data_IF_552280801513
#
_entry.id   IF_552280801513
#
_cell.length_a   1.000
_cell.length_b   1.000
_cell.length_c   1.000
_cell.angle_alpha   90.00
_cell.angle_beta   90.00
_cell.angle_gamma   90.00
#
_symmetry.space_group_name_H-M   'P 1'
#
loop_
_entity.id
_entity.type
_entity.pdbx_description
1 polymer ?
#
# COMPACT_ATOMS: atom_id res chain seq x y z
N UNK A 1 -7.01 -20.61 -10.90
CA UNK A 1 -6.17 -19.95 -10.16
C UNK A 1 -6.60 -17.98 -10.52
N UNK A 2 -6.89 -17.11 -9.67
CA UNK A 2 -7.15 -16.08 -9.90
C UNK A 2 -6.20 -15.16 -10.42
N UNK A 3 -6.08 -13.87 -11.11
CA UNK A 3 -5.33 -12.92 -11.34
C UNK A 3 -6.16 -11.90 -11.58
N UNK A 4 -5.47 -10.72 -11.34
CA UNK A 4 -5.53 -9.35 -11.06
C UNK A 4 -5.06 -8.18 -11.18
N UNK A 5 -5.49 -7.13 -12.49
CA UNK A 5 -4.86 -6.04 -12.27
C UNK A 5 -5.77 -5.27 -12.62
N UNK A 6 -5.32 -3.93 -11.87
CA UNK A 6 -6.23 -2.64 -11.71
C UNK A 6 -5.04 -1.59 -11.17
N UNK A 7 -5.97 -0.28 -11.59
CA UNK A 7 -5.15 0.80 -10.93
C UNK A 7 -5.38 1.80 -10.59
N UNK A 8 -5.25 2.08 -9.46
CA UNK A 8 -5.96 3.27 -8.29
C UNK A 8 -5.54 4.55 -8.77
N UNK A 9 -6.62 5.75 -8.65
CA UNK A 9 -6.18 6.87 -9.64
C UNK A 9 -6.31 7.26 -8.49
N UNK A 10 -5.15 7.53 -7.29
CA UNK A 10 -4.67 8.19 -6.34
C UNK A 10 -3.25 8.41 -6.03
N UNK A 11 -2.84 10.22 -5.71
CA UNK A 11 -1.92 9.57 -5.69
C UNK A 11 -1.20 9.15 -3.96
N UNK A 12 0.17 7.94 -4.20
CA UNK A 12 0.29 7.29 -3.09
C UNK A 12 0.30 8.18 -1.73
N UNK A 13 0.57 7.91 -0.66
CA UNK A 13 0.76 8.22 0.27
C UNK A 13 2.44 8.09 0.59
N UNK A 14 1.96 9.58 0.94
CA UNK A 14 3.76 10.34 1.07
C UNK A 14 4.09 10.23 2.93
N UNK A 15 3.25 9.44 3.71
CA UNK A 15 3.32 9.57 5.36
C UNK A 15 2.72 8.01 5.84
N UNK A 16 3.34 7.26 6.13
CA UNK A 16 3.29 5.57 6.37
C UNK A 16 3.05 5.63 8.15
N UNK A 17 3.06 4.19 8.34
CA UNK A 17 3.23 4.05 10.15
C UNK A 17 4.01 4.03 10.39
N UNK A 18 5.23 4.52 10.03
CA UNK A 18 6.54 5.69 11.16
C UNK A 18 6.34 6.84 11.75
N UNK A 19 5.36 7.19 10.79
CA UNK A 19 4.41 9.06 11.15
C UNK A 19 3.60 9.26 12.28
N UNK A 20 4.00 8.27 13.55
CA UNK A 20 2.61 7.92 14.48
C UNK A 20 2.83 9.04 15.30
N UNK A 21 1.99 9.71 15.77
CA UNK A 21 1.83 10.65 16.91
C UNK A 21 1.99 10.26 18.55
N UNK A 22 3.03 10.91 19.58
CA UNK A 22 2.95 10.48 20.84
C UNK A 22 1.61 11.61 21.26
N UNK A 23 0.93 10.01 21.95
CA UNK A 23 -0.49 10.81 22.64
C UNK A 23 -0.27 10.98 23.96
N UNK A 24 0.43 10.76 24.86
CA UNK A 24 0.93 10.40 25.96
C UNK A 24 0.97 9.56 27.29
N UNK A 25 1.11 9.65 27.71
CA UNK A 25 1.25 8.16 28.84
C UNK A 25 -0.07 8.08 29.30
N UNK A 26 -0.60 6.55 29.68
CA UNK A 26 -1.21 5.94 30.29
C UNK A 26 -1.16 5.63 31.77
N UNK A 27 -2.01 5.47 32.70
CA UNK A 27 -1.67 5.26 34.14
C UNK A 27 -0.83 4.17 34.75
N UNK A 28 -0.69 3.64 33.63
CA UNK A 28 0.22 2.23 34.48
C UNK A 28 1.87 2.65 33.56
N UNK A 29 2.05 3.66 33.57
CA UNK A 29 3.55 4.66 32.83
C UNK A 29 3.75 4.17 31.49
N UNK A 30 2.87 3.44 30.27
CA UNK A 30 3.16 3.18 28.97
C UNK A 30 2.88 4.20 28.14
N UNK A 31 3.67 4.81 27.01
CA UNK A 31 3.47 5.65 25.97
C UNK A 31 2.39 5.13 25.57
N UNK A 32 1.53 6.01 25.07
CA UNK A 32 0.18 5.82 23.45
C UNK A 32 1.07 7.13 22.76
N UNK A 33 1.05 6.20 21.71
CA UNK A 33 0.76 6.71 20.08
C UNK A 33 -0.47 5.96 19.01
N UNK A 34 -0.47 7.60 18.60
CA UNK A 34 -1.80 7.40 17.70
C UNK A 34 -1.21 7.47 16.25
N UNK A 35 -1.71 6.96 15.22
CA UNK A 35 -1.88 7.52 13.67
C UNK A 35 -1.99 8.39 13.67
N UNK A 36 -1.34 9.47 12.85
CA UNK A 36 -1.61 10.80 12.40
C UNK A 36 -2.83 10.76 11.73
N UNK A 37 -3.42 11.50 11.27
CA UNK A 37 -4.26 12.09 10.65
C UNK A 37 -4.47 12.05 9.38
N UNK A 38 -3.00 12.01 8.73
CA UNK A 38 -2.62 12.21 7.29
C UNK A 38 -2.65 10.39 7.35
N UNK A 39 -2.15 9.68 8.22
CA UNK A 39 -2.26 7.79 7.67
C UNK A 39 -2.85 7.90 7.60
N UNK A 40 -4.28 8.05 8.89
CA UNK A 40 -5.57 7.67 8.86
C UNK A 40 -6.24 7.81 7.05
N UNK A 41 -6.55 8.83 7.10
CA UNK A 41 -6.69 9.34 5.53
C UNK A 41 -5.74 8.63 4.83
N UNK A 42 -4.55 8.35 4.64
CA UNK A 42 -4.50 7.71 3.58
C UNK A 42 -4.54 6.16 3.47
N UNK A 43 -4.59 5.64 4.74
CA UNK A 43 -4.94 4.14 5.08
C UNK A 43 -6.60 3.99 3.73
N UNK A 44 -7.67 5.08 4.82
CA UNK A 44 -9.05 5.20 4.42
C UNK A 44 -8.78 5.27 2.68
N UNK A 45 -7.95 6.35 2.09
CA UNK A 45 -8.13 6.44 0.40
C UNK A 45 -7.78 5.37 -0.14
N UNK A 46 -6.55 4.13 0.33
CA UNK A 46 -6.20 2.84 -0.38
C UNK A 46 -7.40 2.04 0.05
N UNK A 47 -7.98 2.18 1.05
CA UNK A 47 -8.92 1.46 0.95
C UNK A 47 -10.18 1.42 0.33
N UNK A 48 -10.67 2.04 0.41
CA UNK A 48 -11.54 2.70 -0.64
C UNK A 48 -11.46 2.44 -2.03
N UNK A 49 -10.32 2.89 -2.39
CA UNK A 49 -10.07 2.70 -3.62
C UNK A 49 -9.52 1.16 -4.27
N UNK A 50 -9.42 0.11 -3.26
CA UNK A 50 -9.24 -1.06 -3.52
C UNK A 50 -10.66 -2.23 -3.25
N UNK A 51 -11.90 -1.72 -2.48
CA UNK A 51 -12.96 -1.78 -3.00
C UNK A 51 -13.50 -3.06 -3.61
N UNK A 52 -13.23 -1.67 -5.13
CA UNK A 52 -14.30 -1.95 -6.34
C UNK A 52 -13.40 -3.54 -6.81
N UNK A 53 -12.58 -3.84 -6.27
CA UNK A 53 -11.49 -4.61 -7.17
C UNK A 53 -11.53 -5.89 -6.11
N UNK A 54 -12.21 -6.16 -4.84
CA UNK A 54 -11.58 -7.29 -3.91
C UNK A 54 -12.17 -8.47 -5.08
N UNK A 55 -11.50 -9.68 -4.80
CA UNK A 55 -12.02 -11.09 -4.90
C UNK A 55 -13.74 -11.38 -4.13
N UNK A 56 -14.11 -12.29 -4.99
CA UNK A 56 -15.54 -12.32 -4.35
C UNK A 56 -14.64 -13.35 -2.89
N UNK A 57 -13.92 -14.02 -3.14
CA UNK A 57 -13.43 -15.25 -2.18
C UNK A 57 -11.74 -14.79 -2.03
N UNK A 58 -11.20 -14.68 -1.08
CA UNK A 58 -10.06 -14.55 -0.87
C UNK A 58 -9.49 -15.57 -1.29
N UNK A 59 -8.33 -14.93 -2.11
CA UNK A 59 -7.37 -15.97 -2.96
C UNK A 59 -6.47 -16.97 -1.70
N UNK A 60 -6.38 -18.44 -2.11
CA UNK A 60 -6.00 -19.29 -0.78
C UNK A 60 -4.63 -19.93 -0.91
N UNK A 61 -4.13 -19.84 -2.25
CA UNK A 61 -2.37 -20.01 -2.62
C UNK A 61 -1.77 -18.44 -2.40
N UNK A 62 -0.61 -19.24 -2.79
CA UNK A 62 0.42 -18.49 -2.98
C UNK A 62 0.49 -17.01 -3.61
N UNK A 63 0.48 -16.08 -3.44
CA UNK A 63 0.87 -14.74 -4.27
C UNK A 63 1.72 -14.21 -4.79
N UNK A 64 1.74 -13.93 -5.82
CA UNK A 64 2.50 -12.78 -6.76
C UNK A 64 2.19 -11.55 -6.45
N UNK A 65 3.09 -10.78 -6.18
CA UNK A 65 2.21 -9.07 -5.93
C UNK A 65 3.25 -8.35 -6.58
N UNK A 66 2.58 -7.51 -7.16
CA UNK A 66 3.62 -6.31 -8.46
C UNK A 66 2.80 -5.05 -7.75
N UNK A 67 3.76 -3.79 -7.99
CA UNK A 67 2.93 -3.02 -6.93
C UNK A 67 3.74 -1.99 -7.87
N UNK A 68 3.57 -0.74 -8.24
CA UNK A 68 4.13 0.33 -9.15
C UNK A 68 3.29 1.51 -8.55
N UNK A 69 4.14 2.19 -7.68
CA UNK A 69 3.96 3.25 -7.19
C UNK A 69 4.19 4.71 -8.10
N UNK A 70 3.14 5.03 -8.33
CA UNK A 70 3.11 6.31 -9.07
C UNK A 70 2.85 7.71 -8.39
N UNK A 71 4.35 8.24 -8.14
CA UNK A 71 3.96 9.69 -7.44
C UNK A 71 3.72 11.18 -7.78
N UNK A 72 3.32 11.98 -7.94
CA UNK A 72 2.90 13.19 -8.53
C UNK A 72 3.99 14.01 -8.62
N UNK A 73 4.24 14.84 -9.64
CA UNK A 73 5.24 16.09 -9.27
C UNK A 73 5.21 16.99 -10.83
N UNK A 74 5.23 18.23 -10.44
CA UNK A 74 5.02 18.89 -11.24
C UNK A 74 6.37 19.73 -11.90
N UNK A 75 7.61 18.42 -11.82
CA UNK A 75 8.74 18.64 -12.20
C UNK A 75 9.03 17.69 -13.58
N UNK A 76 8.66 17.90 -14.63
CA UNK A 76 8.52 17.54 -15.95
C UNK A 76 9.49 16.55 -15.79
N UNK A 77 11.05 16.71 -15.49
CA UNK A 77 12.28 16.13 -15.77
C UNK A 77 12.24 15.19 -15.11
N UNK A 78 11.13 14.73 -14.05
CA UNK A 78 11.38 13.74 -13.32
C UNK A 78 10.59 12.19 -13.31
N UNK A 79 9.44 12.77 -14.45
CA UNK A 79 8.55 11.78 -14.73
C UNK A 79 9.03 10.54 -15.53
N UNK A 80 8.58 9.35 -14.98
CA UNK A 80 9.28 8.04 -15.37
C UNK A 80 10.70 7.81 -15.15
N UNK A 81 11.62 8.43 -14.05
CA UNK A 81 12.19 8.33 -13.30
C UNK A 81 11.96 7.88 -11.84
N UNK A 82 12.68 6.51 -11.58
CA UNK A 82 12.61 6.12 -9.78
C UNK A 82 13.18 6.81 -8.86
N UNK A 83 12.18 7.19 -8.23
CA UNK A 83 11.77 8.01 -7.36
C UNK A 83 12.94 7.19 -6.13
N UNK A 84 14.15 8.11 -5.41
CA UNK A 84 15.03 7.66 -4.55
C UNK A 84 14.59 8.15 -3.45
N UNK A 85 13.21 8.97 -3.20
CA UNK A 85 13.54 9.29 -1.35
C UNK A 85 11.84 8.57 -0.97
N UNK A 86 11.86 8.75 0.25
CA UNK A 86 10.95 8.43 1.00
C UNK A 86 9.75 8.60 0.10
N UNK A 87 8.52 7.83 0.69
CA UNK A 87 8.11 6.68 2.03
C UNK A 87 9.40 5.69 0.71
N UNK A 88 9.72 4.65 2.11
CA UNK A 88 10.37 3.62 1.86
C UNK A 88 9.51 1.85 1.68
N UNK A 89 10.22 1.38 0.49
CA UNK A 89 8.93 -0.08 -0.54
C UNK A 89 8.40 -0.95 0.82
N UNK A 90 9.38 -0.95 1.77
CA UNK A 90 8.61 -2.08 2.63
C UNK A 90 7.63 -1.19 3.70
N UNK A 91 7.99 -0.25 3.44
CA UNK A 91 6.18 0.58 4.47
C UNK A 91 5.57 0.80 3.71
N UNK A 92 5.47 1.23 2.09
CA UNK A 92 4.39 1.22 1.43
C UNK A 92 3.75 -0.17 1.45
N UNK A 93 4.45 -1.03 0.82
CA UNK A 93 3.99 -2.45 0.67
C UNK A 93 2.84 -2.90 2.13
N UNK A 94 3.63 -2.22 3.51
CA UNK A 94 2.55 -3.08 4.74
C UNK A 94 1.78 -2.18 5.06
N UNK A 95 1.63 -0.65 4.67
CA UNK A 95 0.55 -0.52 4.56
C UNK A 95 -0.40 -0.72 3.50
N UNK A 96 -0.36 -1.26 2.20
CA UNK A 96 -1.11 -1.65 1.17
C UNK A 96 -1.13 -3.14 1.58
N UNK A 97 -0.69 -3.89 1.75
CA UNK A 97 -0.87 -5.72 2.09
C UNK A 97 -2.12 -5.23 3.75
N UNK A 98 -1.65 -4.80 4.25
CA UNK A 98 -2.59 -4.43 5.62
C UNK A 98 -4.26 -4.39 5.02
N UNK A 99 -3.88 -3.35 4.13
CA UNK A 99 -5.32 -2.90 3.95
C UNK A 99 -5.98 -4.17 3.50
N UNK A 100 -5.43 -4.66 1.86
CA UNK A 100 -5.73 -5.71 1.43
C UNK A 100 -6.10 -7.33 2.14
N UNK A 101 -5.38 -7.69 3.24
CA UNK A 101 -6.07 -8.41 4.21
C UNK A 101 -7.04 -8.32 4.93
N UNK A 102 -7.08 -7.06 5.06
CA UNK A 102 -8.63 -6.88 6.19
C UNK A 102 -9.55 -6.88 4.82
N UNK A 103 -9.67 -6.43 3.77
CA UNK A 103 -10.82 -6.59 3.03
C UNK A 103 -10.68 -8.11 2.26
N UNK A 104 -10.02 -8.82 2.33
CA UNK A 104 -10.68 -10.13 2.10
C UNK A 104 -9.87 -10.41 0.59
N UNK A 105 -8.64 -10.07 0.17
CA UNK A 105 -7.76 -10.33 -0.89
C UNK A 105 -7.49 -11.72 -0.81
N UNK A 106 -6.79 -12.12 0.42
CA UNK A 106 -6.27 -12.98 0.95
C UNK A 106 -6.61 -13.01 1.91
N UNK A 107 -6.25 -14.30 3.11
CA UNK A 107 -6.58 -14.45 4.36
C UNK A 107 -5.40 -14.24 4.94
N UNK A 108 -4.05 -13.83 4.50
CA UNK A 108 -3.11 -13.37 5.45
C UNK A 108 -1.68 -12.89 4.53
N UNK A 109 -1.01 -11.84 4.52
CA UNK A 109 -0.35 -11.36 3.82
C UNK A 109 1.13 -12.50 3.68
N UNK A 110 1.43 -13.20 5.09
CA UNK A 110 2.18 -14.38 4.45
C UNK A 110 2.01 -15.26 3.09
N UNK A 111 1.10 -15.36 2.38
CA UNK A 111 0.86 -15.98 1.31
C UNK A 111 1.44 -15.13 0.14
N UNK A 112 1.98 -13.76 0.46
CA UNK A 112 2.60 -13.38 -0.56
C UNK A 112 4.46 -13.44 -0.43
N UNK A 113 4.57 -14.70 -1.79
CA UNK A 113 5.69 -15.08 -1.63
C UNK A 113 6.84 -14.42 -2.20
N UNK A 114 6.29 -14.29 -3.70
CA UNK A 114 6.94 -13.04 -4.56
C UNK A 114 6.17 -11.29 -4.98
N UNK A 115 7.14 -10.75 -4.18
CA UNK A 115 6.87 -9.17 -4.50
C UNK A 115 7.80 -8.25 -5.32
N UNK A 116 7.43 -7.53 -5.67
CA UNK A 116 8.17 -6.77 -6.65
C UNK A 116 7.45 -5.13 -6.72
N UNK A 117 8.14 -4.15 -6.41
CA UNK A 117 7.86 -3.40 -5.61
C UNK A 117 8.71 -1.86 -6.54
N UNK A 118 7.98 -0.95 -7.09
CA UNK A 118 8.85 -0.05 -8.26
C UNK A 118 8.12 1.42 -7.74
N UNK A 119 8.93 2.08 -7.55
CA UNK A 119 8.74 3.58 -6.91
C UNK A 119 9.08 4.94 -8.27
N UNK A 120 8.35 5.16 -8.97
CA UNK A 120 8.73 6.27 -10.01
C UNK A 120 8.21 7.65 -9.45
N UNK A 121 8.40 8.75 -10.47
CA UNK A 121 7.57 10.29 -10.55
C UNK A 121 6.98 9.87 -11.88
N UNK A 122 5.96 10.73 -11.47
CA UNK A 122 4.56 10.70 -12.39
C UNK A 122 4.22 12.09 -12.45
N UNK A 123 3.22 12.41 -13.68
CA UNK A 123 2.71 13.30 -14.02
C UNK A 123 1.51 13.06 -13.25
N UNK A 124 1.00 12.52 -12.85
CA UNK A 124 -0.21 11.70 -12.36
C UNK A 124 -0.19 10.79 -11.59
N UNK A 125 -0.72 10.78 -9.94
CA UNK A 125 -0.45 10.02 -9.19
C UNK A 125 -1.17 8.53 -9.09
N UNK A 126 -0.74 6.96 -9.29
CA UNK A 126 -1.70 6.55 -9.33
C UNK A 126 -0.69 5.34 -8.43
N UNK A 127 -1.39 4.22 -8.49
CA UNK A 127 -0.62 3.18 -8.22
C UNK A 127 -1.22 1.79 -8.76
N UNK A 128 -0.60 0.99 -9.42
CA UNK A 128 -0.74 0.02 -10.05
C UNK A 128 -0.58 -1.28 -9.60
N UNK A 129 -1.49 -2.16 -9.62
CA UNK A 129 -1.54 -3.44 -8.75
C UNK A 129 -1.61 -4.65 -9.38
N UNK A 130 -0.59 -4.85 -9.61
CA UNK A 130 -0.79 -6.76 -10.23
C UNK A 130 -0.92 -7.83 -9.36
N UNK A 131 -1.64 -8.96 -9.08
CA UNK A 131 -2.07 -10.20 -8.13
C UNK A 131 -2.04 -10.82 -8.68
N UNK A 132 -1.65 -12.09 -8.98
CA UNK A 132 -1.37 -13.64 -9.31
C UNK A 132 -1.40 -14.63 -8.32
N UNK A 133 -2.19 -15.43 -8.46
CA UNK A 133 -2.21 -16.76 -7.40
C UNK A 133 -1.20 -17.42 -8.69
N UNK A 134 -0.34 -18.07 -7.50
CA UNK A 134 0.71 -19.44 -8.08
C UNK A 134 0.79 -20.22 -7.61
N UNK A 135 1.40 -21.25 -8.01
CA UNK A 135 1.72 -22.51 -7.41
C UNK A 135 2.62 -22.64 -6.84
N UNK A 136 2.23 -22.87 -5.54
CA UNK A 136 3.40 -22.76 -4.23
C UNK A 136 4.25 -24.49 -4.40
#
# INVERSE_FOLDING_TARGET
>A
MQHLFFVLDIDPPRTTAQTKRFGGKRPDGRLIFYDSNKLREARWRISSGLIPYKPKEPIEGAVRLLVVWNFSTKTKKRWGKLKTSRPDTDNLQKMLKDEMTKLGFWKDDAQVCVEIVLKYWSEHGSIAIMIDEVEG
#
